data_IF_099185221500
#
_entry.id   IF_099185221500
#
_cell.length_a   1.000
_cell.length_b   1.000
_cell.length_c   1.000
_cell.angle_alpha   90.00
_cell.angle_beta   90.00
_cell.angle_gamma   90.00
#
_symmetry.space_group_name_H-M   'P 1'
#
loop_
_entity.id
_entity.type
_entity.pdbx_description
1 polymer ?
#
# COMPACT_ATOMS: atom_id res chain seq x y z
N UNK A 1 3.57 12.52 9.45
CA UNK A 1 4.09 12.00 7.98
C UNK A 1 4.30 13.21 6.70
N UNK A 2 3.31 13.66 6.31
CA UNK A 2 3.16 14.89 4.95
C UNK A 2 4.06 16.09 5.33
N UNK A 3 3.59 16.50 7.01
CA UNK A 3 3.97 18.07 7.62
C UNK A 3 5.24 17.82 8.47
N UNK A 4 5.91 16.75 8.86
CA UNK A 4 7.13 16.63 8.90
C UNK A 4 7.96 16.19 7.54
N UNK A 5 7.88 16.13 6.55
CA UNK A 5 8.48 16.16 5.27
C UNK A 5 8.55 17.61 4.19
N UNK A 6 7.87 18.58 5.61
CA UNK A 6 6.95 20.15 4.74
C UNK A 6 6.54 19.94 3.42
N UNK A 7 5.80 18.85 2.41
CA UNK A 7 5.54 18.95 1.64
C UNK A 7 4.18 18.91 0.77
N UNK A 8 3.56 20.18 0.33
CA UNK A 8 2.27 20.08 -0.16
C UNK A 8 1.65 19.01 -0.58
N UNK A 9 0.29 18.82 -0.41
CA UNK A 9 -0.76 17.51 -1.26
C UNK A 9 -0.69 17.87 -2.96
N UNK A 10 -0.29 19.04 -3.20
CA UNK A 10 0.27 19.26 -4.77
C UNK A 10 1.16 18.67 -4.75
N UNK A 11 2.36 19.29 -4.81
CA UNK A 11 3.85 18.32 -4.60
C UNK A 11 3.49 16.88 -4.55
N UNK A 12 3.47 16.21 -3.21
CA UNK A 12 3.04 14.68 -3.51
C UNK A 12 2.08 14.11 -4.70
N UNK A 13 0.99 15.02 -4.89
CA UNK A 13 0.60 14.08 -5.97
C UNK A 13 1.49 14.81 -7.27
N UNK A 14 2.03 15.59 -7.88
CA UNK A 14 3.19 16.08 -8.60
C UNK A 14 4.24 14.83 -8.69
N UNK A 15 4.73 14.61 -7.53
CA UNK A 15 5.74 13.94 -7.17
C UNK A 15 5.53 12.23 -7.36
N UNK A 16 3.92 11.74 -7.34
CA UNK A 16 3.11 10.43 -7.18
C UNK A 16 2.65 10.29 -8.15
N UNK A 17 2.35 11.14 -9.50
CA UNK A 17 1.59 11.11 -10.02
C UNK A 17 0.44 10.38 -10.22
N UNK A 18 0.13 11.05 -9.23
CA UNK A 18 -1.33 10.64 -8.25
C UNK A 18 -2.82 11.64 -9.02
N UNK A 19 -3.61 11.90 -8.89
CA UNK A 19 -4.81 12.89 -8.78
C UNK A 19 -4.75 13.48 -7.35
N UNK A 20 -4.77 14.76 -7.78
CA UNK A 20 -4.39 15.94 -6.46
C UNK A 20 -5.88 15.64 -5.67
N UNK A 21 -6.96 15.72 -6.19
CA UNK A 21 -8.27 15.30 -5.71
C UNK A 21 -8.25 14.29 -5.37
N UNK A 22 -8.19 13.20 -5.69
CA UNK A 22 -8.14 11.80 -5.46
C UNK A 22 -7.32 11.60 -4.07
N UNK A 23 -5.72 11.98 -4.34
CA UNK A 23 -4.96 12.19 -3.12
C UNK A 23 -5.44 12.38 -1.71
N UNK A 24 -6.21 13.82 -1.97
CA UNK A 24 -6.55 14.56 -0.81
C UNK A 24 -8.10 13.48 -0.39
N UNK A 25 -8.85 13.20 -0.96
CA UNK A 25 -9.74 12.13 -0.46
C UNK A 25 -9.18 10.84 0.16
N UNK A 26 -7.97 10.06 -0.29
CA UNK A 26 -7.07 9.28 0.34
C UNK A 26 -6.62 9.95 1.30
N UNK A 27 -6.26 10.98 1.69
CA UNK A 27 -5.37 11.17 3.13
C UNK A 27 -6.62 11.57 3.95
N UNK A 28 -7.58 11.79 3.27
CA UNK A 28 -9.15 12.66 4.54
C UNK A 28 -9.56 11.04 5.08
N UNK A 29 -9.48 10.23 4.37
CA UNK A 29 -9.83 8.39 4.66
C UNK A 29 -10.80 8.58 3.94
N UNK A 30 -11.36 9.21 3.52
CA UNK A 30 -12.33 9.27 2.35
C UNK A 30 -12.85 8.34 1.12
N UNK A 31 -11.26 7.80 0.87
CA UNK A 31 -11.47 6.92 -0.06
C UNK A 31 -9.84 5.77 0.02
N UNK A 32 -10.59 4.54 0.01
CA UNK A 32 -9.32 3.50 0.38
C UNK A 32 -8.11 3.58 -0.67
N UNK A 33 -7.03 3.73 -0.54
CA UNK A 33 -5.66 3.49 -1.03
C UNK A 33 -5.71 1.94 -1.40
N UNK A 34 -5.33 2.28 -2.63
CA UNK A 34 -4.73 1.74 -3.87
C UNK A 34 -2.76 1.17 -3.54
N UNK A 35 -2.64 -0.02 -3.52
CA UNK A 35 -1.49 -0.82 -2.87
C UNK A 35 -0.24 -0.09 -3.98
N UNK A 36 -0.38 0.01 -5.18
CA UNK A 36 0.36 1.08 -5.94
C UNK A 36 0.96 2.76 -5.68
N UNK A 37 -0.49 3.13 -5.33
CA UNK A 37 -0.40 4.57 -4.42
C UNK A 37 0.22 4.67 -3.22
N UNK A 38 0.10 3.58 -2.58
CA UNK A 38 0.53 3.32 -1.19
C UNK A 38 2.46 3.17 -1.42
N UNK A 39 2.73 1.97 -2.53
CA UNK A 39 4.06 2.24 -2.69
C UNK A 39 4.70 3.49 -3.81
N UNK A 40 3.83 4.34 -4.65
CA UNK A 40 4.21 5.33 -4.98
C UNK A 40 4.55 6.34 -3.80
N UNK A 41 4.01 6.71 -2.84
CA UNK A 41 3.73 7.12 -1.57
C UNK A 41 4.94 6.96 -0.59
N UNK A 42 5.26 5.88 -0.52
CA UNK A 42 6.62 5.50 0.21
C UNK A 42 7.94 5.57 -0.29
N UNK A 43 8.08 5.71 -1.42
CA UNK A 43 9.38 6.42 -2.47
C UNK A 43 9.29 7.71 -2.58
N UNK A 44 8.17 8.56 -2.63
CA UNK A 44 8.55 9.63 -2.61
C UNK A 44 8.83 10.85 -1.25
N UNK A 45 8.62 9.27 0.03
CA UNK A 45 8.37 10.15 1.08
C UNK A 45 9.58 9.33 1.97
N UNK A 46 10.57 8.15 1.23
CA UNK A 46 11.30 7.63 1.66
C UNK A 46 11.65 7.15 2.58
N UNK A 47 10.17 6.29 2.78
CA UNK A 47 9.98 5.40 3.79
C UNK A 47 9.79 4.11 3.19
N UNK A 48 10.45 3.22 3.92
CA UNK A 48 10.09 1.65 3.80
C UNK A 48 9.00 0.94 3.77
N UNK A 49 8.36 0.52 2.73
CA UNK A 49 6.76 -0.04 2.83
C UNK A 49 6.68 -1.09 3.90
N UNK A 50 7.78 -2.04 4.52
CA UNK A 50 7.81 -2.32 5.09
C UNK A 50 7.43 -2.69 6.47
N UNK A 51 8.30 -1.14 6.78
CA UNK A 51 7.81 -0.52 7.86
C UNK A 51 5.98 -0.52 8.51
N UNK A 52 5.12 -0.50 7.19
CA UNK A 52 3.50 -0.97 7.27
C UNK A 52 3.50 -2.17 7.82
N UNK A 53 4.47 -3.28 7.75
CA UNK A 53 4.19 -4.90 7.19
C UNK A 53 4.52 -5.39 8.87
N UNK A 54 2.74 -5.81 9.71
CA UNK A 54 3.11 -6.80 10.90
C UNK A 54 3.73 -8.01 10.68
N UNK A 55 3.78 -8.22 11.89
CA UNK A 55 4.22 -10.10 11.87
C UNK A 55 2.95 -10.49 11.38
N UNK A 56 1.94 -10.59 11.66
CA UNK A 56 0.75 -10.84 11.49
C UNK A 56 0.39 -10.80 10.06
N UNK A 57 0.19 -9.65 10.23
CA UNK A 57 0.03 -9.78 7.90
C UNK A 57 1.44 -10.72 7.28
N UNK A 58 2.11 -10.84 7.77
CA UNK A 58 3.38 -11.89 7.56
C UNK A 58 2.73 -13.10 7.54
N UNK A 59 2.52 -13.87 8.46
CA UNK A 59 1.67 -14.96 8.94
C UNK A 59 0.34 -15.24 8.16
N UNK A 60 -0.60 -14.30 8.04
CA UNK A 60 -1.69 -14.55 7.36
C UNK A 60 -0.82 -14.67 5.34
N UNK A 61 -0.36 -13.86 5.06
CA UNK A 61 -0.41 -14.10 3.71
C UNK A 61 0.89 -15.30 3.78
N UNK A 62 1.39 -15.59 4.49
CA UNK A 62 2.09 -17.24 4.34
C UNK A 62 1.21 -18.22 4.48
N UNK A 63 -0.08 -17.75 5.68
CA UNK A 63 -1.00 -19.41 5.46
C UNK A 63 -1.77 -19.34 4.40
N UNK A 64 -2.19 -17.99 3.63
CA UNK A 64 -2.89 -18.28 2.45
C UNK A 64 -2.11 -18.75 0.98
N UNK A 65 -0.95 -18.54 1.02
CA UNK A 65 0.17 -19.09 0.29
C UNK A 65 0.51 -20.68 0.32
N UNK A 66 0.25 -20.90 1.30
CA UNK A 66 0.40 -22.58 1.67
C UNK A 66 -0.60 -22.87 1.49
N UNK A 67 -1.76 -22.31 1.47
CA UNK A 67 -3.55 -23.00 1.10
C UNK A 67 -3.39 -22.57 -0.48
N UNK A 68 -3.33 -21.87 -0.98
CA UNK A 68 -2.91 -21.73 -2.64
C UNK A 68 -2.21 -22.69 -3.31
N UNK A 69 -1.17 -22.97 -2.71
CA UNK A 69 -0.20 -24.62 -3.33
C UNK A 69 -0.57 -25.59 -3.32
N UNK A 70 -1.22 -26.03 -2.08
CA UNK A 70 -1.91 -27.24 -1.38
C UNK A 70 -3.13 -27.24 -2.11
N UNK A 71 -4.00 -26.37 -2.98
CA UNK A 71 -5.42 -26.51 -3.66
C UNK A 71 -5.15 -27.22 -4.97
N UNK A 72 -3.35 -27.20 -5.49
CA UNK A 72 -2.87 -27.99 -6.83
C UNK A 72 -3.05 -29.25 -6.62
N UNK A 73 -2.88 -30.20 -5.57
CA UNK A 73 -2.99 -31.49 -5.69
C UNK A 73 -3.72 -32.81 -5.29
N UNK A 74 -5.00 -32.08 -5.87
CA UNK A 74 -6.21 -32.49 -5.43
C UNK A 74 -6.86 -32.84 -6.79
N UNK A 75 -6.78 -34.34 -7.16
CA UNK A 75 -6.83 -34.96 -8.32
C UNK A 75 -8.52 -35.35 -8.90
N UNK A 76 -9.06 -34.12 -7.69
CA UNK A 76 -10.34 -34.85 -7.66
C UNK A 76 -11.61 -33.80 -7.96
N UNK A 77 -11.66 -32.96 -8.64
CA UNK A 77 -12.90 -32.39 -8.95
C UNK A 77 -13.23 -32.46 -10.71
#
# INVERSE_FOLDING_TARGET
>A
MRLEHGMSVSELARRTDIDKKRLWYILDGQREMRVEEFLRLCVVLKMDPRSFVTREMIEEVAEATRQSIGRSDNPNT
#
